data_IF_622967394847
#
_entry.id   IF_622967394847
#
_cell.length_a   1.000
_cell.length_b   1.000
_cell.length_c   1.000
_cell.angle_alpha   90.00
_cell.angle_beta   90.00
_cell.angle_gamma   90.00
#
_symmetry.space_group_name_H-M   'P 1'
#
loop_
_entity.id
_entity.type
_entity.pdbx_description
1 polymer ?
#
# COMPACT_ATOMS: atom_id res chain seq x y z
N UNK A 1 -22.83 12.28 0.73
CA UNK A 1 -21.87 11.05 1.02
C UNK A 1 -20.75 11.66 0.46
N UNK A 2 -19.48 11.89 1.72
CA UNK A 2 -18.53 12.46 1.06
C UNK A 2 -17.46 11.59 0.48
N UNK A 3 -16.71 11.31 -0.72
CA UNK A 3 -15.50 10.70 -1.29
C UNK A 3 -14.71 9.84 -0.25
N UNK A 4 -14.27 10.41 0.25
CA UNK A 4 -13.71 9.44 1.82
C UNK A 4 -14.33 8.32 2.03
N UNK A 5 -15.71 8.20 2.04
CA UNK A 5 -16.34 6.84 2.22
C UNK A 5 -15.90 5.72 1.36
N UNK A 6 -15.91 6.64 0.21
CA UNK A 6 -15.97 5.50 -1.14
C UNK A 6 -14.76 5.02 -1.35
N UNK A 7 -13.66 6.13 -0.90
CA UNK A 7 -12.21 6.03 -1.12
C UNK A 7 -11.78 4.46 0.03
N UNK A 8 -12.81 4.83 1.22
CA UNK A 8 -12.12 3.54 2.60
C UNK A 8 -12.75 2.05 1.54
N UNK A 9 -13.88 2.55 1.55
CA UNK A 9 -14.99 1.07 0.96
C UNK A 9 -13.80 0.54 -0.45
N UNK A 10 -13.59 1.58 -0.94
CA UNK A 10 -12.30 0.73 -2.44
C UNK A 10 -10.76 0.43 -1.84
N UNK A 11 -10.43 0.65 -0.79
CA UNK A 11 -9.11 0.37 -0.61
C UNK A 11 -9.50 -0.90 0.17
N UNK A 12 -10.69 -1.59 1.26
CA UNK A 12 -11.05 -2.58 2.06
C UNK A 12 -11.10 -3.44 0.67
N UNK A 13 -11.97 -3.04 -0.72
CA UNK A 13 -12.09 -3.73 -1.68
C UNK A 13 -10.62 -4.44 -2.24
N UNK A 14 -10.07 -3.56 -2.16
CA UNK A 14 -8.60 -3.91 -2.75
C UNK A 14 -7.58 -4.86 -2.01
N UNK A 15 -7.97 -4.59 -0.44
CA UNK A 15 -7.42 -5.60 0.67
C UNK A 15 -8.14 -6.98 0.71
N UNK A 16 -9.11 -6.97 0.03
CA UNK A 16 -10.24 -7.95 0.30
C UNK A 16 -11.01 -8.55 1.08
N UNK A 17 -11.26 -7.10 1.86
CA UNK A 17 -11.47 -6.85 3.05
C UNK A 17 -13.22 -6.38 2.83
N UNK A 18 -14.40 -6.75 3.62
CA UNK A 18 -15.66 -6.13 3.72
C UNK A 18 -15.72 -4.34 3.51
N UNK A 19 -16.20 -4.26 2.47
CA UNK A 19 -16.20 -2.98 1.74
C UNK A 19 -16.86 -2.50 2.43
N UNK A 20 -18.52 -2.46 2.84
CA UNK A 20 -19.72 -2.13 3.58
C UNK A 20 -20.20 -1.28 2.86
N UNK A 21 -19.93 -1.43 1.33
CA UNK A 21 -20.57 -1.05 0.48
C UNK A 21 -21.17 -1.84 -0.90
N UNK A 22 -21.82 -2.32 -1.27
CA UNK A 22 -21.88 -2.85 -2.97
C UNK A 22 -20.87 -2.53 -3.60
N UNK A 23 -20.41 -3.64 -4.50
CA UNK A 23 -19.77 -3.31 -5.52
C UNK A 23 -20.54 -2.77 -6.83
N UNK A 24 -21.47 -2.87 -7.11
CA UNK A 24 -22.42 -1.75 -7.52
C UNK A 24 -22.71 -0.28 -7.54
N UNK A 25 -22.17 0.37 -6.59
CA UNK A 25 -22.47 1.44 -5.63
C UNK A 25 -21.03 2.10 -5.63
N UNK A 26 -20.23 1.39 -5.78
CA UNK A 26 -18.93 1.72 -5.95
C UNK A 26 -18.37 1.71 -7.13
N UNK A 27 -18.32 1.02 -8.35
CA UNK A 27 -18.46 1.10 -9.55
C UNK A 27 -19.00 2.42 -9.98
N UNK A 28 -20.61 2.32 -9.87
CA UNK A 28 -21.18 4.09 -10.09
C UNK A 28 -20.79 5.10 -9.56
N UNK A 29 -19.65 5.24 -8.56
CA UNK A 29 -19.45 6.26 -7.97
C UNK A 29 -17.94 6.44 -8.72
N UNK A 30 -17.02 5.71 -8.99
CA UNK A 30 -15.79 5.69 -9.89
C UNK A 30 -16.72 6.65 -11.10
N UNK A 31 -17.62 5.82 -11.80
CA UNK A 31 -17.96 5.91 -13.29
C UNK A 31 -18.18 7.49 -13.07
N UNK A 32 -18.56 8.26 -12.21
CA UNK A 32 -18.86 9.44 -12.19
C UNK A 32 -18.26 10.26 -11.85
N UNK A 33 -17.10 10.03 -10.39
CA UNK A 33 -16.23 10.49 -9.82
C UNK A 33 -15.14 10.77 -10.64
N UNK A 34 -14.53 11.92 -10.90
CA UNK A 34 -13.42 11.81 -11.57
C UNK A 34 -12.25 11.83 -10.57
N UNK A 35 -12.38 12.58 -9.46
CA UNK A 35 -11.29 12.28 -8.33
C UNK A 35 -11.05 10.86 -7.72
N UNK A 36 -12.46 10.23 -7.64
CA UNK A 36 -12.05 8.75 -7.38
C UNK A 36 -11.78 7.81 -8.13
N UNK A 37 -12.11 7.80 -9.64
CA UNK A 37 -11.20 7.28 -10.79
C UNK A 37 -9.83 7.55 -10.34
N UNK A 38 -9.44 8.95 -9.94
CA UNK A 38 -7.98 8.95 -10.54
C UNK A 38 -6.95 8.66 -9.15
N UNK A 39 -7.97 8.46 -8.01
CA UNK A 39 -7.58 8.02 -6.83
C UNK A 39 -7.16 6.30 -6.83
N UNK A 40 -8.50 5.71 -7.14
CA UNK A 40 -8.14 4.29 -7.38
C UNK A 40 -6.84 3.94 -8.17
N UNK A 41 -7.27 4.48 -9.33
CA UNK A 41 -5.80 4.28 -10.34
C UNK A 41 -4.67 4.16 -9.43
N UNK A 42 -4.65 5.46 -8.71
CA UNK A 42 -3.26 5.44 -8.11
C UNK A 42 -3.06 4.75 -6.87
N UNK A 43 -3.99 4.35 -5.98
CA UNK A 43 -3.98 2.99 -5.38
C UNK A 43 -3.50 1.76 -6.12
N UNK A 44 -4.01 1.37 -6.44
CA UNK A 44 -3.63 0.15 -7.84
C UNK A 44 -2.32 0.17 -7.52
N UNK A 45 -1.63 1.33 -8.75
CA UNK A 45 -0.35 1.47 -9.32
C UNK A 45 0.78 1.28 -7.54
N UNK A 46 0.35 1.63 -6.24
CA UNK A 46 0.66 1.61 -5.52
C UNK A 46 0.61 0.16 -4.56
N UNK A 47 -0.53 -0.12 -4.90
CA UNK A 47 -0.52 -1.80 -4.26
C UNK A 47 0.51 -2.39 -5.06
N UNK A 48 0.41 -2.29 -6.58
CA UNK A 48 1.24 -3.05 -7.18
C UNK A 48 2.79 -3.61 -7.18
N UNK A 49 2.84 -2.52 -6.72
CA UNK A 49 5.09 -1.56 -6.30
C UNK A 49 4.65 -2.63 -5.11
N UNK A 50 4.08 -2.51 -3.72
CA UNK A 50 4.52 -2.52 -2.57
C UNK A 50 4.41 -4.20 -2.53
N UNK A 51 3.05 -5.33 -3.25
CA UNK A 51 3.36 -6.23 -3.05
C UNK A 51 4.25 -6.59 -4.53
N UNK A 52 5.02 -6.37 -4.72
CA UNK A 52 6.25 -6.45 -6.05
C UNK A 52 6.97 -7.84 -4.39
N UNK A 53 7.92 -9.01 -5.12
CA UNK A 53 8.15 -9.53 -4.80
C UNK A 53 9.68 -9.03 -3.71
N UNK A 54 9.45 -9.02 -2.42
CA UNK A 54 10.37 -8.76 -1.56
C UNK A 54 12.04 -8.55 -2.28
N UNK A 55 12.77 -7.74 -1.44
CA UNK A 55 14.12 -7.64 -1.54
C UNK A 55 15.14 -9.14 -1.51
N UNK A 56 16.11 -9.61 -2.64
CA UNK A 56 16.13 -11.16 -2.75
C UNK A 56 17.39 -11.16 -0.93
N UNK A 57 17.23 -12.52 -1.04
CA UNK A 57 17.81 -12.95 0.23
C UNK A 57 19.43 -12.16 0.37
N UNK A 58 20.21 -12.19 -0.89
CA UNK A 58 21.39 -11.46 -0.96
C UNK A 58 21.76 -10.00 -0.36
N UNK A 59 19.82 -9.36 -0.68
CA UNK A 59 20.32 -8.36 -0.35
C UNK A 59 19.89 -7.86 0.99
N UNK A 60 19.08 -8.71 1.61
CA UNK A 60 19.19 -8.68 2.69
C UNK A 60 19.89 -8.78 3.64
N UNK A 61 20.78 -9.90 3.43
CA UNK A 61 22.28 -9.89 3.72
C UNK A 61 22.96 -9.07 3.47
N UNK A 62 23.22 -8.32 2.76
CA UNK A 62 24.17 -7.11 3.02
C UNK A 62 23.60 -6.12 3.93
N UNK A 63 22.21 -5.85 3.68
CA UNK A 63 21.74 -4.61 4.80
C UNK A 63 22.01 -5.10 5.91
N UNK A 64 21.61 -6.53 6.53
CA UNK A 64 22.23 -6.92 8.09
C UNK A 64 23.73 -6.74 8.27
N UNK A 65 24.24 -7.15 7.71
CA UNK A 65 25.56 -6.98 7.57
C UNK A 65 26.06 -5.72 7.63
N UNK A 66 25.39 -4.44 6.79
CA UNK A 66 25.91 -3.24 6.96
C UNK A 66 25.66 -2.62 8.78
N UNK A 67 24.42 -2.80 8.85
CA UNK A 67 23.66 -2.60 10.47
C UNK A 67 24.59 -2.87 11.66
N UNK A 68 24.84 -4.60 11.18
CA UNK A 68 25.83 -4.84 12.38
C UNK A 68 27.14 -4.03 12.25
N UNK A 69 27.45 -3.56 11.37
CA UNK A 69 29.11 -2.97 11.09
C UNK A 69 28.66 -1.31 11.97
N UNK A 70 27.73 -0.95 12.05
CA UNK A 70 27.28 0.75 12.08
C UNK A 70 26.70 0.75 13.88
N UNK A 71 27.06 -0.60 14.23
CA UNK A 71 26.21 -0.89 15.49
C UNK A 71 27.02 0.00 16.37
N UNK A 72 26.35 0.51 17.51
CA UNK A 72 27.07 1.31 18.56
C UNK A 72 28.03 1.02 19.32
N UNK A 73 29.35 1.53 18.85
CA UNK A 73 30.72 1.65 18.92
C UNK A 73 30.83 1.58 20.63
N UNK A 74 30.85 0.32 21.61
CA UNK A 74 30.90 0.46 22.43
C UNK A 74 31.65 1.71 23.02
N UNK A 75 31.87 1.65 24.44
CA UNK A 75 32.29 2.59 25.20
C UNK A 75 34.24 2.22 25.53
N UNK A 76 35.34 2.88 24.81
CA UNK A 76 36.64 2.76 24.98
C UNK A 76 36.79 2.86 26.29
N UNK A 77 37.42 1.63 27.09
CA UNK A 77 38.09 1.70 28.17
C UNK A 77 38.83 2.39 28.46
#
# INVERSE_FOLDING_TARGET
>A
MRCAQFRTALSARMDGEPAGLSDGRLDKHVARCAGCRDWLERAQRLRDRVTAEGPSADWSARLLARLGEEGPRGPER
#
